data_IF_785328297730
#
_entry.id   IF_785328297730
#
_cell.length_a   1.000
_cell.length_b   1.000
_cell.length_c   1.000
_cell.angle_alpha   90.00
_cell.angle_beta   90.00
_cell.angle_gamma   90.00
#
_symmetry.space_group_name_H-M   'P 1'
#
loop_
_entity.id
_entity.type
_entity.pdbx_description
1 polymer ?
#
# COMPACT_ATOMS: atom_id res chain seq x y z
N UNK A 1 -71.75 57.68 -10.70
CA UNK A 1 -71.00 57.48 -11.64
C UNK A 1 -69.89 56.21 -11.45
N UNK A 2 -69.82 54.93 -12.28
CA UNK A 2 -69.29 54.13 -11.78
C UNK A 2 -68.83 53.09 -10.73
N UNK A 3 -69.50 51.94 -10.16
CA UNK A 3 -69.67 50.86 -11.57
C UNK A 3 -68.94 49.57 -10.66
N UNK A 4 -69.44 48.54 -9.94
CA UNK A 4 -68.82 46.99 -10.03
C UNK A 4 -68.29 46.10 -11.17
N UNK A 5 -67.39 45.65 -10.99
CA UNK A 5 -67.32 44.24 -11.61
C UNK A 5 -65.47 43.90 -10.86
N UNK A 6 -64.93 42.78 -10.67
CA UNK A 6 -65.60 41.44 -10.68
C UNK A 6 -64.58 40.11 -10.63
N UNK A 7 -64.45 39.72 -9.79
CA UNK A 7 -63.74 38.56 -10.04
C UNK A 7 -62.34 37.44 -10.73
N UNK A 8 -61.66 37.08 -10.56
CA UNK A 8 -61.05 35.96 -11.14
C UNK A 8 -59.84 35.22 -9.69
N UNK A 9 -60.03 34.47 -9.09
CA UNK A 9 -58.98 33.26 -9.04
C UNK A 9 -57.51 33.02 -9.29
N UNK A 10 -57.07 31.96 -8.83
CA UNK A 10 -57.36 31.01 -8.00
C UNK A 10 -55.90 30.30 -6.79
N UNK A 11 -56.27 29.77 -5.99
CA UNK A 11 -55.31 29.11 -5.35
C UNK A 11 -54.11 28.42 -6.31
N UNK A 12 -53.09 28.12 -5.42
CA UNK A 12 -52.15 27.00 -5.47
C UNK A 12 -51.30 27.34 -4.71
N UNK A 13 -50.52 27.56 -3.40
CA UNK A 13 -49.89 27.36 -2.51
C UNK A 13 -49.26 25.71 -2.37
N UNK A 14 -48.41 25.58 -3.73
CA UNK A 14 -47.50 24.21 -3.48
C UNK A 14 -46.75 23.52 -2.03
N UNK A 15 -47.05 23.18 -1.31
CA UNK A 15 -46.15 22.40 0.23
C UNK A 15 -44.75 21.91 -0.57
N UNK A 16 -43.67 22.35 -0.39
CA UNK A 16 -42.86 21.41 -0.74
C UNK A 16 -42.40 20.50 0.57
N UNK A 17 -42.70 19.35 0.02
CA UNK A 17 -41.98 18.30 0.99
C UNK A 17 -39.97 18.29 0.95
N UNK A 18 -40.02 19.19 2.00
CA UNK A 18 -38.52 19.08 2.49
C UNK A 18 -38.10 17.40 3.06
N UNK A 19 -37.98 16.58 2.09
CA UNK A 19 -37.15 14.91 2.44
C UNK A 19 -35.80 15.33 3.02
N UNK A 20 -35.72 15.26 3.92
CA UNK A 20 -34.45 15.06 4.63
C UNK A 20 -33.92 13.68 4.66
N UNK A 21 -33.22 13.06 3.25
CA UNK A 21 -32.05 12.46 3.15
C UNK A 21 -31.30 12.44 3.98
N UNK A 22 -31.40 11.65 5.32
CA UNK A 22 -30.38 11.40 5.86
C UNK A 22 -29.46 10.43 4.99
N UNK A 23 -28.39 10.78 3.89
CA UNK A 23 -27.38 9.89 4.05
C UNK A 23 -26.28 9.06 4.98
N UNK A 24 -26.87 7.92 4.71
CA UNK A 24 -25.94 6.78 5.94
C UNK A 24 -24.64 6.59 5.04
N UNK A 25 -23.28 7.10 6.17
CA UNK A 25 -22.19 6.51 5.52
C UNK A 25 -22.00 5.44 4.93
N UNK A 26 -21.39 5.50 3.34
CA UNK A 26 -21.28 4.16 2.92
C UNK A 26 -20.51 3.66 3.25
N UNK A 27 -20.82 2.14 3.87
CA UNK A 27 -20.07 1.12 4.11
C UNK A 27 -19.28 0.42 2.63
N UNK A 28 -18.00 0.05 2.62
CA UNK A 28 -17.86 -0.37 1.51
C UNK A 28 -17.77 -1.83 1.83
N UNK A 29 -18.21 -2.55 0.74
CA UNK A 29 -18.24 -3.55 0.83
C UNK A 29 -17.04 -4.83 0.68
N UNK A 30 -17.00 -6.22 1.26
CA UNK A 30 -15.66 -6.68 1.20
C UNK A 30 -16.08 -8.14 0.67
N UNK A 31 -15.40 -8.88 -0.10
CA UNK A 31 -16.01 -10.19 -0.49
C UNK A 31 -14.57 -11.17 -0.79
N UNK A 32 -14.44 -11.74 0.23
CA UNK A 32 -13.44 -12.75 0.31
C UNK A 32 -12.19 -12.68 0.86
N UNK A 33 -12.08 -11.46 1.71
CA UNK A 33 -11.07 -10.32 1.86
C UNK A 33 -10.63 -9.43 0.47
N UNK A 34 -11.35 -9.50 -0.68
CA UNK A 34 -10.99 -8.44 -1.77
C UNK A 34 -12.10 -7.02 -1.40
N UNK A 35 -11.26 -6.16 -0.99
CA UNK A 35 -12.40 -4.52 -0.95
C UNK A 35 -12.17 -3.93 -2.28
N UNK A 36 -13.76 -4.25 -2.91
CA UNK A 36 -13.83 -3.40 -4.14
C UNK A 36 -13.38 -1.96 -4.25
N UNK A 37 -14.12 -1.28 -3.32
CA UNK A 37 -13.91 0.25 -3.40
C UNK A 37 -13.32 0.51 -1.93
N UNK A 38 -12.62 1.87 -2.36
CA UNK A 38 -11.96 2.79 -0.74
C UNK A 38 -10.66 2.04 -0.74
N UNK A 39 -9.71 3.26 -0.10
CA UNK A 39 -8.25 3.32 0.22
C UNK A 39 -8.37 2.20 1.39
N UNK A 40 -7.23 0.99 0.84
CA UNK A 40 -6.76 0.54 2.24
C UNK A 40 -5.74 1.06 2.77
N UNK A 41 -5.78 1.99 3.58
CA UNK A 41 -5.19 2.71 5.14
C UNK A 41 -4.27 1.44 6.01
N UNK A 42 -5.04 0.06 6.07
CA UNK A 42 -4.56 -0.46 6.83
C UNK A 42 -3.90 -1.52 6.97
N UNK A 43 -3.04 -1.57 5.74
CA UNK A 43 -1.96 -2.40 5.07
C UNK A 43 -0.63 -2.30 6.23
N UNK A 44 -0.66 -1.05 6.64
CA UNK A 44 0.75 -1.37 7.94
C UNK A 44 0.30 -1.35 9.54
N UNK A 45 -1.11 -1.37 9.48
CA UNK A 45 -1.73 -1.61 11.09
C UNK A 45 -1.95 -2.86 11.74
N UNK A 46 -1.59 -3.68 11.30
CA UNK A 46 -1.29 -5.25 11.94
C UNK A 46 0.19 -5.93 12.14
N UNK A 47 1.06 -5.06 12.03
CA UNK A 47 2.37 -5.11 12.22
C UNK A 47 2.55 -5.13 13.50
N UNK A 48 2.82 -6.38 14.21
CA UNK A 48 2.76 -5.86 15.85
C UNK A 48 4.61 -5.77 15.89
N UNK A 49 4.68 -4.47 16.99
CA UNK A 49 6.43 -3.92 16.54
C UNK A 49 6.68 -3.26 15.19
N UNK A 50 6.14 -2.55 14.69
CA UNK A 50 6.86 -2.27 12.94
C UNK A 50 8.13 -1.11 13.50
N UNK A 51 9.35 -1.87 12.67
CA UNK A 51 10.37 -1.66 12.39
C UNK A 51 11.01 -1.15 10.78
N UNK A 52 11.01 0.11 10.98
CA UNK A 52 11.58 0.75 9.72
C UNK A 52 13.09 0.07 9.59
N UNK A 53 13.51 0.09 8.77
CA UNK A 53 14.90 -0.18 7.92
C UNK A 53 15.78 0.40 6.72
N UNK A 54 16.58 0.90 6.40
CA UNK A 54 17.55 1.31 5.60
C UNK A 54 18.19 0.18 4.92
N UNK A 55 18.34 0.13 3.43
CA UNK A 55 19.18 -0.90 3.11
C UNK A 55 20.42 -0.21 2.00
N UNK A 56 21.11 -0.82 2.07
CA UNK A 56 22.25 -0.64 0.59
C UNK A 56 22.70 -1.61 0.31
N UNK A 57 22.83 -1.91 -0.90
CA UNK A 57 23.12 -3.10 -1.48
C UNK A 57 24.44 -3.14 -2.39
N UNK A 58 25.60 -3.34 -2.04
CA UNK A 58 26.70 -2.91 -2.70
C UNK A 58 27.24 -4.32 -3.56
N UNK A 59 27.62 -4.05 -4.75
CA UNK A 59 28.01 -5.37 -5.73
C UNK A 59 29.75 -5.10 -6.27
N UNK A 60 30.52 -5.76 -5.69
CA UNK A 60 32.09 -5.93 -6.55
C UNK A 60 32.15 -6.50 -7.37
N UNK A 61 33.04 -6.38 -8.26
CA UNK A 61 33.75 -7.10 -9.33
C UNK A 61 31.93 -7.71 -10.63
N UNK A 62 31.35 -6.99 -10.26
CA UNK A 62 30.20 -6.82 -11.25
C UNK A 62 30.23 -6.06 -12.41
N UNK A 63 29.02 -6.12 -13.29
CA UNK A 63 28.70 -4.96 -14.15
C UNK A 63 27.38 -4.32 -13.90
N UNK A 64 26.71 -3.56 -14.00
CA UNK A 64 25.67 -2.94 -14.38
C UNK A 64 23.93 -3.84 -14.40
N UNK A 65 24.52 -4.72 -15.43
CA UNK A 65 23.27 -5.80 -15.53
C UNK A 65 23.16 -6.61 -14.23
N UNK A 66 24.61 -7.41 -13.30
CA UNK A 66 24.60 -7.91 -12.24
C UNK A 66 24.05 -7.24 -11.11
N UNK A 67 24.18 -5.83 -11.25
CA UNK A 67 23.64 -5.08 -9.96
C UNK A 67 22.56 -4.63 -9.93
N UNK A 68 21.52 -4.67 -10.79
CA UNK A 68 20.83 -4.44 -11.59
C UNK A 68 19.85 -5.53 -10.68
N UNK A 69 20.32 -6.90 -11.13
CA UNK A 69 19.87 -7.94 -11.12
C UNK A 69 19.79 -8.29 -9.76
N UNK A 70 20.68 -8.03 -8.93
CA UNK A 70 20.98 -8.36 -7.09
C UNK A 70 19.89 -7.36 -6.79
N UNK A 71 19.57 -6.07 -7.08
CA UNK A 71 18.58 -4.96 -6.34
C UNK A 71 17.43 -5.93 -6.15
N UNK A 72 16.70 -6.43 -7.76
CA UNK A 72 15.77 -6.89 -8.03
C UNK A 72 15.16 -8.15 -7.62
N UNK A 73 16.27 -9.53 -7.36
CA UNK A 73 16.40 -10.08 -6.24
C UNK A 73 16.06 -9.78 -4.78
N UNK A 74 17.04 -9.29 -4.18
CA UNK A 74 16.86 -8.58 -3.06
C UNK A 74 15.06 -8.09 -2.25
N UNK A 75 14.83 -9.08 -1.81
CA UNK A 75 13.59 -8.07 -0.78
C UNK A 75 14.17 -7.74 0.17
N UNK A 76 14.88 -7.39 0.70
CA UNK A 76 15.61 -6.30 1.63
C UNK A 76 15.38 -5.14 0.90
N UNK A 77 15.64 -5.07 -0.58
CA UNK A 77 15.70 -3.82 -1.05
C UNK A 77 14.33 -3.25 -1.61
N UNK A 78 13.80 -4.47 -2.38
CA UNK A 78 12.30 -4.28 -2.57
C UNK A 78 11.13 -4.00 -1.82
N UNK A 79 11.41 -4.59 -0.50
CA UNK A 79 10.57 -4.22 0.73
C UNK A 79 11.06 -3.10 1.82
N UNK A 80 11.94 -1.93 1.49
CA UNK A 80 12.48 -1.20 1.84
C UNK A 80 11.15 0.58 2.82
N UNK A 81 10.29 0.21 1.60
CA UNK A 81 8.73 1.07 2.35
C UNK A 81 8.10 -0.07 3.29
N UNK A 82 8.47 -0.90 3.38
CA UNK A 82 7.31 -1.84 4.34
C UNK A 82 8.20 -2.11 5.93
N UNK A 83 6.92 -1.73 6.81
CA UNK A 83 8.06 -2.25 7.91
C UNK A 83 7.77 -3.46 8.52
N UNK A 84 8.82 -4.10 9.31
CA UNK A 84 9.23 -5.74 9.38
C UNK A 84 8.43 -5.60 10.88
N UNK A 85 8.17 -6.64 11.42
CA UNK A 85 8.12 -6.93 12.40
C UNK A 85 9.02 -7.09 13.46
N UNK A 86 9.34 -6.10 14.07
CA UNK A 86 10.68 -5.76 14.88
C UNK A 86 12.03 -6.12 14.28
N UNK A 87 12.70 -5.93 15.75
CA UNK A 87 14.36 -6.97 14.68
C UNK A 87 14.70 -8.34 14.39
N UNK A 88 13.94 -9.20 15.09
CA UNK A 88 13.77 -10.74 14.50
C UNK A 88 12.87 -10.71 12.81
N UNK A 89 11.92 -9.68 12.31
CA UNK A 89 11.21 -9.91 11.63
C UNK A 89 12.64 -9.15 10.70
N UNK A 90 13.33 -7.93 10.48
CA UNK A 90 14.57 -8.25 9.79
C UNK A 90 15.64 -9.16 9.81
N UNK A 91 16.27 -9.62 11.11
CA UNK A 91 17.03 -10.78 10.96
C UNK A 91 16.13 -12.11 10.00
N UNK A 92 15.28 -12.25 10.71
CA UNK A 92 14.68 -13.12 9.03
C UNK A 92 14.54 -12.76 7.82
N UNK A 93 14.30 -12.01 7.38
CA UNK A 93 14.45 -11.54 6.35
C UNK A 93 15.71 -11.13 5.52
N UNK A 94 16.58 -10.88 6.42
CA UNK A 94 17.92 -10.59 5.94
C UNK A 94 18.50 -12.31 5.71
N UNK A 95 18.20 -13.39 7.00
CA UNK A 95 18.64 -14.87 6.05
C UNK A 95 17.94 -14.90 5.17
N UNK A 96 16.41 -14.89 4.54
CA UNK A 96 16.26 -15.69 3.75
C UNK A 96 16.66 -14.48 2.05
N UNK A 97 17.13 -13.15 2.32
CA UNK A 97 17.32 -12.53 1.53
C UNK A 97 18.78 -13.13 0.98
N UNK A 98 19.46 -13.59 1.80
CA UNK A 98 20.86 -14.12 1.68
C UNK A 98 20.93 -15.53 0.61
N UNK A 99 19.50 -16.38 0.59
CA UNK A 99 19.12 -17.72 0.27
C UNK A 99 19.13 -17.11 -1.25
N UNK A 100 18.56 -15.93 -1.88
CA UNK A 100 17.87 -15.59 -2.60
C UNK A 100 19.04 -14.69 -3.56
N UNK A 101 19.57 -14.14 -2.86
CA UNK A 101 20.82 -13.42 -3.38
C UNK A 101 22.02 -14.56 -4.01
N UNK A 102 22.04 -15.54 -3.65
CA UNK A 102 22.68 -16.57 -3.71
C UNK A 102 22.61 -17.39 -4.78
N UNK A 103 21.25 -17.49 -4.74
CA UNK A 103 19.98 -17.91 -6.40
C UNK A 103 20.61 -16.99 -7.38
N UNK A 104 19.97 -16.18 -7.21
CA UNK A 104 20.76 -15.15 -8.49
C UNK A 104 21.91 -15.18 -8.97
N UNK A 105 23.37 -15.28 -7.90
CA UNK A 105 24.03 -15.38 -8.05
C UNK A 105 24.61 -16.36 -9.09
N UNK A 106 24.15 -17.54 -8.78
CA UNK A 106 24.05 -18.86 -9.69
C UNK A 106 23.24 -19.21 -10.77
N UNK A 107 22.28 -18.30 -10.90
CA UNK A 107 21.70 -18.60 -11.91
C UNK A 107 22.35 -17.28 -13.53
N UNK A 108 23.24 -16.18 -12.87
CA UNK A 108 24.34 -15.68 -13.66
C UNK A 108 25.49 -15.96 -13.65
N UNK A 109 25.30 -17.40 -13.39
CA UNK A 109 26.93 -18.05 -13.27
C UNK A 109 27.94 -17.74 -12.86
N UNK A 110 27.70 -17.20 -11.94
CA UNK A 110 29.10 -16.45 -10.32
C UNK A 110 28.38 -17.41 -9.09
N UNK A 111 29.43 -18.82 -9.55
CA UNK A 111 29.30 -19.56 -8.71
C UNK A 111 30.71 -19.46 -7.49
N UNK A 112 31.42 -18.68 -7.58
CA UNK A 112 31.78 -18.58 -6.12
C UNK A 112 31.51 -16.91 -5.46
N UNK A 113 30.50 -16.69 -6.09
CA UNK A 113 29.96 -15.28 -5.38
C UNK A 113 29.17 -15.56 -3.89
N UNK A 114 30.42 -14.61 -3.34
CA UNK A 114 29.58 -14.62 -1.98
C UNK A 114 29.00 -13.14 -1.39
N UNK A 115 27.66 -13.74 -0.53
CA UNK A 115 26.98 -12.72 0.16
C UNK A 115 27.32 -12.80 1.40
N UNK A 116 27.65 -11.43 1.65
CA UNK A 116 27.38 -11.09 3.09
C UNK A 116 26.46 -9.90 3.59
N UNK A 117 25.53 -9.95 4.53
CA UNK A 117 24.73 -9.30 5.55
C UNK A 117 24.66 -8.82 6.56
N UNK A 118 24.55 -7.52 6.87
CA UNK A 118 25.41 -6.83 8.26
C UNK A 118 23.80 -5.91 8.35
N UNK A 119 23.73 -6.40 9.85
CA UNK A 119 22.51 -5.49 10.69
C UNK A 119 22.99 -4.43 11.54
N UNK A 120 22.57 -3.34 11.35
CA UNK A 120 23.43 -1.81 12.06
C UNK A 120 25.07 -2.12 11.91
N UNK A 121 25.06 -2.73 10.75
CA UNK A 121 26.65 -3.23 10.76
C UNK A 121 27.40 -3.83 11.72
N UNK A 122 27.20 -5.40 11.97
CA UNK A 122 27.56 -6.36 12.49
C UNK A 122 26.86 -7.80 11.91
#
# INVERSE_FOLDING_TARGET
MAGRTARFLLAAMLCQPASLISVPSATAFEIFGFKLFGSSDDENEDVVDPLNYTVTLTVEGGDEDLTEALNNASSLVQDVERPVSGSLGVLAKARSDRERLVAALYSRARYDGVVDITIAGR
#
